data_IF_831832733734
#
_entry.id   IF_831832733734
#
_cell.length_a   1.000
_cell.length_b   1.000
_cell.length_c   1.000
_cell.angle_alpha   90.00
_cell.angle_beta   90.00
_cell.angle_gamma   90.00
#
_symmetry.space_group_name_H-M   'P 1'
#
loop_
_entity.id
_entity.type
_entity.pdbx_description
1 polymer ?
#
# COMPACT_ATOMS: atom_id res chain seq x y z
N UNK A 1 8.57 -2.57 -10.27
CA UNK A 1 8.03 -2.86 -9.90
C UNK A 1 7.12 -3.01 -8.33
N UNK A 2 5.77 -2.33 -8.25
CA UNK A 2 4.79 -2.05 -7.07
C UNK A 2 4.13 -2.90 -5.99
N UNK A 3 4.40 -2.30 -4.94
CA UNK A 3 3.44 -3.23 -3.89
C UNK A 3 2.23 -2.63 -3.93
N UNK A 4 1.07 -3.26 -4.08
CA UNK A 4 -0.56 -2.63 -3.70
C UNK A 4 -1.18 -4.11 -3.01
N UNK A 5 -1.46 -3.40 -1.36
CA UNK A 5 -2.79 -4.16 -0.60
C UNK A 5 -4.23 -3.45 -1.42
N UNK A 6 -5.22 -4.33 -1.02
CA UNK A 6 -6.63 -4.34 -1.34
C UNK A 6 -7.15 -4.04 0.31
N UNK A 7 -7.82 -3.36 0.41
CA UNK A 7 -8.46 -3.26 2.30
C UNK A 7 -10.04 -2.69 1.45
N UNK A 8 -10.73 -3.49 2.15
CA UNK A 8 -12.84 -3.07 1.84
C UNK A 8 -12.90 -2.05 2.88
N UNK A 9 -12.12 -1.99 4.34
CA UNK A 9 -12.68 -1.34 5.56
C UNK A 9 -11.63 -0.31 5.59
N UNK A 10 -12.29 0.48 5.95
CA UNK A 10 -11.49 2.00 6.13
C UNK A 10 -10.54 2.31 7.15
N UNK A 11 -11.11 1.41 7.72
CA UNK A 11 -10.45 1.29 9.34
C UNK A 11 -8.88 0.53 8.84
N UNK A 12 -8.54 0.04 8.02
CA UNK A 12 -7.28 -1.16 7.58
C UNK A 12 -5.77 -0.41 7.25
N UNK A 13 -6.21 0.79 7.32
CA UNK A 13 -4.81 1.72 6.30
C UNK A 13 -3.96 0.82 6.99
N UNK A 14 -3.80 1.45 8.69
CA UNK A 14 -2.84 1.20 9.64
C UNK A 14 -1.82 -0.37 9.12
N UNK A 15 -2.79 -1.22 9.49
CA UNK A 15 -2.52 -3.02 8.62
C UNK A 15 -2.18 -3.27 7.29
N UNK A 16 -2.81 -2.22 6.43
CA UNK A 16 -2.01 -2.55 4.92
C UNK A 16 -0.45 -1.63 5.07
N UNK A 17 -0.33 -0.62 5.89
CA UNK A 17 0.99 0.11 5.40
C UNK A 17 1.97 -1.26 6.10
N UNK A 18 1.27 -1.44 7.50
CA UNK A 18 2.51 -2.79 7.96
C UNK A 18 2.69 -3.58 7.60
N UNK A 19 2.09 -4.01 6.29
CA UNK A 19 2.16 -5.46 5.72
C UNK A 19 2.46 -5.41 4.39
N UNK A 20 2.48 -3.93 3.89
CA UNK A 20 3.50 -3.51 3.20
C UNK A 20 4.95 -3.78 3.08
N UNK A 21 5.29 -3.15 4.25
CA UNK A 21 6.91 -2.75 4.40
C UNK A 21 7.24 -4.31 4.87
N UNK A 22 6.27 -5.15 5.47
CA UNK A 22 6.66 -6.54 6.52
C UNK A 22 7.17 -7.11 4.47
N UNK A 23 6.12 -6.97 3.62
CA UNK A 23 6.33 -7.63 2.41
C UNK A 23 7.81 -7.07 1.47
N UNK A 24 8.33 -5.52 1.92
CA UNK A 24 9.19 -5.52 1.41
C UNK A 24 10.70 -5.68 2.05
N UNK A 25 10.61 -5.82 3.27
CA UNK A 25 11.83 -6.41 3.87
C UNK A 25 11.59 -7.77 3.34
N UNK A 26 10.62 -8.46 3.38
CA UNK A 26 10.45 -10.07 2.87
C UNK A 26 11.35 -9.76 1.53
N UNK A 27 10.83 -9.31 0.51
CA UNK A 27 11.19 -9.10 -0.92
C UNK A 27 13.03 -9.26 -1.20
N UNK A 28 13.21 -7.66 -0.23
CA UNK A 28 14.66 -7.37 -0.12
C UNK A 28 15.24 -8.38 0.35
N UNK A 29 14.89 -8.64 1.62
CA UNK A 29 15.74 -9.84 2.16
C UNK A 29 16.31 -11.16 1.25
N UNK A 30 15.18 -12.00 0.72
CA UNK A 30 15.31 -12.93 -0.50
C UNK A 30 15.97 -11.97 -1.59
N UNK A 31 16.69 -11.25 -2.02
CA UNK A 31 17.58 -10.73 -2.99
C UNK A 31 16.80 -9.91 -3.81
N UNK A 32 15.39 -9.76 -3.84
CA UNK A 32 14.45 -9.10 -4.82
C UNK A 32 15.07 -7.46 -4.33
N UNK A 33 14.38 -6.83 -5.41
CA UNK A 33 14.39 -5.48 -5.84
C UNK A 33 13.19 -4.64 -5.19
N UNK A 34 13.77 -3.84 -4.28
CA UNK A 34 12.27 -2.92 -3.43
C UNK A 34 11.80 -2.61 -4.38
N UNK A 35 10.31 -2.33 -3.96
CA UNK A 35 9.36 -1.98 -5.07
C UNK A 35 9.25 -0.52 -4.88
N UNK A 36 9.18 -0.10 -6.57
CA UNK A 36 9.37 1.45 -6.71
C UNK A 36 7.92 2.23 -5.70
N UNK A 37 6.88 1.56 -5.59
CA UNK A 37 5.89 2.63 -4.87
C UNK A 37 5.02 1.02 -4.30
N UNK A 38 4.79 1.47 -2.78
CA UNK A 38 3.97 0.74 -1.85
C UNK A 38 2.35 1.69 -1.97
N UNK A 39 1.23 1.05 -2.00
CA UNK A 39 -0.18 1.40 -2.02
C UNK A 39 -0.96 0.56 -1.44
N UNK A 40 -2.16 1.30 -0.83
CA UNK A 40 -3.00 0.30 0.37
C UNK A 40 -3.94 1.37 -0.86
N UNK A 41 -4.98 0.70 -1.12
CA UNK A 41 -6.08 0.66 -2.25
C UNK A 41 -7.68 0.45 -1.28
N UNK A 42 -8.16 1.71 -0.58
CA UNK A 42 -9.46 1.66 -0.05
C UNK A 42 -10.86 1.46 -0.72
N UNK A 43 -11.67 1.47 -0.03
CA UNK A 43 -12.60 1.51 -0.54
C UNK A 43 -13.51 2.80 -0.96
N UNK A 44 -12.97 4.00 0.22
CA UNK A 44 -13.90 5.03 0.74
C UNK A 44 -13.29 5.64 1.60
N UNK A 45 -12.89 7.09 0.85
CA UNK A 45 -10.96 8.04 2.04
C UNK A 45 -11.03 9.31 0.75
N UNK A 46 -9.66 9.48 1.44
CA UNK A 46 -9.07 10.73 0.46
C UNK A 46 -7.64 10.08 -0.08
N UNK A 47 -7.73 10.62 -1.18
CA UNK A 47 -6.13 10.46 -0.96
C UNK A 47 -5.19 11.09 -0.20
N UNK A 48 -4.14 10.26 0.04
CA UNK A 48 -2.85 10.83 1.36
C UNK A 48 -1.34 9.40 1.23
N UNK A 49 -0.79 10.28 1.56
CA UNK A 49 0.76 8.93 1.78
C UNK A 49 1.15 9.08 3.59
N UNK A 50 1.06 8.51 3.48
CA UNK A 50 1.60 7.84 5.09
C UNK A 50 2.85 8.75 5.69
N UNK A 51 2.86 8.57 7.03
CA UNK A 51 4.54 9.20 7.39
C UNK A 51 5.70 8.12 6.97
N UNK A 52 5.63 6.67 6.58
CA UNK A 52 6.26 5.75 6.45
C UNK A 52 6.03 5.45 4.37
N UNK A 53 5.59 6.38 3.52
CA UNK A 53 5.98 6.62 2.70
C UNK A 53 4.54 5.71 1.81
N UNK A 54 3.33 5.15 2.54
CA UNK A 54 2.46 4.14 1.51
C UNK A 54 1.45 5.35 1.20
N UNK A 55 1.09 4.95 -0.32
CA UNK A 55 0.16 5.62 -1.05
C UNK A 55 -1.24 5.33 -0.88
N UNK A 56 -2.00 6.10 0.14
CA UNK A 56 -3.46 5.59 0.49
C UNK A 56 -4.46 5.98 -0.80
N UNK A 57 -5.23 4.98 -1.56
CA UNK A 57 -5.78 5.26 -2.79
C UNK A 57 -7.05 4.96 -2.75
N UNK A 58 -8.31 5.44 -2.74
CA UNK A 58 -9.18 5.13 -2.61
C UNK A 58 -9.82 4.74 -4.44
N UNK A 59 -10.61 3.05 -4.32
CA UNK A 59 -10.93 2.03 -5.46
C UNK A 59 -11.34 3.17 -6.86
N UNK A 60 -11.90 4.40 -6.62
CA UNK A 60 -12.53 4.94 -7.32
C UNK A 60 -11.74 6.48 -7.81
N UNK A 61 -10.28 6.33 -7.81
CA UNK A 61 -9.50 6.80 -8.41
C UNK A 61 -8.11 6.05 -9.31
N UNK A 62 -8.98 4.62 -9.64
CA UNK A 62 -8.68 4.16 -10.44
C UNK A 62 -9.45 4.14 -11.80
N UNK A 63 -10.36 4.74 -12.25
CA UNK A 63 -10.70 5.27 -13.20
C UNK A 63 -11.73 3.74 -13.57
N UNK A 64 -13.02 3.57 -14.64
CA UNK A 64 -13.63 2.98 -14.54
C UNK A 64 -12.91 1.82 -15.79
#
# INVERSE_FOLDING_TARGET
>A
MGAIEIKMGAGDVPEAEENLLKLNELVVKNGGKEPSFMMGLISAGYVSVTERGVLVVPIGCLGP
#
